data_IF_281286924455
#
_entry.id   IF_281286924455
#
_cell.length_a   1.000
_cell.length_b   1.000
_cell.length_c   1.000
_cell.angle_alpha   90.00
_cell.angle_beta   90.00
_cell.angle_gamma   90.00
#
_symmetry.space_group_name_H-M   'P 1'
#
loop_
_entity.id
_entity.type
_entity.pdbx_description
1 polymer ?
#
# COMPACT_ATOMS: atom_id res chain seq x y z
N UNK A 1 -17.06 27.49 64.66
CA UNK A 1 -16.95 27.49 63.14
C UNK A 1 -15.83 27.16 63.33
N UNK A 2 -14.81 26.66 62.24
CA UNK A 2 -13.80 26.77 61.54
C UNK A 2 -13.39 25.64 60.54
N UNK A 3 -13.79 25.68 59.22
CA UNK A 3 -14.06 25.24 58.85
C UNK A 3 -12.78 24.79 58.19
N UNK A 4 -12.65 23.59 57.92
CA UNK A 4 -11.53 23.01 57.24
C UNK A 4 -11.91 22.44 56.06
N UNK A 5 -12.13 23.13 54.92
CA UNK A 5 -12.14 22.77 53.37
C UNK A 5 -11.31 21.44 53.10
N UNK A 6 -10.99 20.52 53.00
CA UNK A 6 -10.05 19.07 52.00
C UNK A 6 -9.79 19.82 50.87
N UNK A 7 -8.51 20.49 50.94
CA UNK A 7 -8.31 20.38 49.37
C UNK A 7 -8.23 19.16 48.76
N UNK A 8 -9.07 18.75 48.08
CA UNK A 8 -8.76 17.54 47.46
C UNK A 8 -7.81 17.20 46.41
N UNK A 9 -6.59 17.09 46.93
CA UNK A 9 -5.45 16.88 45.83
C UNK A 9 -5.45 15.49 45.30
N UNK A 10 -6.68 15.91 43.67
CA UNK A 10 -6.77 14.82 42.94
C UNK A 10 -5.23 14.37 42.25
N UNK A 11 -4.61 13.91 42.89
CA UNK A 11 -3.25 12.91 41.92
C UNK A 11 -4.28 12.32 41.10
N UNK A 12 -3.81 13.11 39.86
CA UNK A 12 -4.22 12.60 38.00
C UNK A 12 -3.16 11.39 38.20
N UNK A 13 -3.33 10.54 38.33
CA UNK A 13 -2.94 9.19 38.23
C UNK A 13 -1.88 9.16 36.44
N UNK A 14 -0.58 9.32 36.49
CA UNK A 14 0.01 9.27 35.22
C UNK A 14 -0.38 7.91 34.38
N UNK A 15 -1.61 8.21 33.81
CA UNK A 15 -2.46 6.92 32.76
C UNK A 15 -1.61 7.81 31.64
N UNK A 16 -0.54 6.75 30.93
CA UNK A 16 0.15 6.79 29.61
C UNK A 16 -0.82 7.59 28.59
N UNK A 17 -0.79 8.92 28.52
CA UNK A 17 -2.25 9.02 28.13
C UNK A 17 -2.30 8.78 26.41
N UNK A 18 -2.97 7.78 25.75
CA UNK A 18 -2.92 7.64 24.40
C UNK A 18 -3.05 8.73 23.78
N UNK A 19 -3.76 9.98 23.72
CA UNK A 19 -4.24 10.90 23.45
C UNK A 19 -2.30 11.76 23.21
N UNK A 20 -1.58 11.48 24.02
CA UNK A 20 -0.04 12.26 23.34
C UNK A 20 0.72 11.24 22.59
N UNK A 21 0.53 10.17 22.84
CA UNK A 21 1.04 9.09 21.58
C UNK A 21 0.60 9.56 20.61
N UNK A 22 -0.90 9.23 20.20
CA UNK A 22 -1.23 9.70 18.74
C UNK A 22 -0.60 11.03 18.11
N UNK A 23 -0.73 12.21 19.42
CA UNK A 23 0.28 13.23 19.51
C UNK A 23 1.71 13.44 18.50
N UNK A 24 2.40 12.31 19.37
CA UNK A 24 3.66 12.49 18.70
C UNK A 24 3.50 11.40 17.58
N UNK A 25 2.91 10.39 16.76
CA UNK A 25 2.52 9.84 15.73
C UNK A 25 2.54 10.61 14.82
N UNK A 26 1.37 11.16 14.80
CA UNK A 26 1.09 12.50 13.70
C UNK A 26 2.55 13.19 13.50
N UNK A 27 3.29 13.76 14.66
CA UNK A 27 4.02 14.87 14.74
C UNK A 27 5.56 13.73 14.38
N UNK A 28 5.45 12.49 14.14
CA UNK A 28 6.61 11.94 13.56
C UNK A 28 6.60 11.53 11.88
N UNK A 29 5.20 11.41 11.69
CA UNK A 29 4.71 11.10 10.37
C UNK A 29 4.93 12.16 9.78
N UNK A 30 4.80 13.15 10.21
CA UNK A 30 4.81 14.63 9.25
C UNK A 30 6.02 14.81 8.71
N UNK A 31 7.66 14.06 9.82
CA UNK A 31 8.99 14.22 9.16
C UNK A 31 9.19 12.38 8.45
N UNK A 32 8.26 12.08 7.74
CA UNK A 32 8.23 11.56 6.42
C UNK A 32 8.00 12.31 5.21
N UNK A 33 9.60 12.15 4.46
CA UNK A 33 9.60 13.19 3.14
C UNK A 33 8.43 12.47 2.21
N UNK A 34 7.42 13.52 1.71
CA UNK A 34 6.24 12.99 1.42
C UNK A 34 6.48 13.11 -0.45
N UNK A 35 6.45 12.38 -1.41
CA UNK A 35 7.40 12.45 -2.82
C UNK A 35 6.44 13.51 -3.21
N UNK A 36 7.07 14.31 -4.00
CA UNK A 36 6.24 15.31 -4.84
C UNK A 36 5.35 14.71 -6.30
N UNK A 37 4.15 15.38 -6.43
CA UNK A 37 3.52 14.64 -7.51
C UNK A 37 4.50 14.26 -8.98
N UNK A 38 5.40 14.90 -9.49
CA UNK A 38 6.20 14.03 -10.10
C UNK A 38 7.35 12.88 -10.21
N UNK A 39 7.29 12.85 -8.73
CA UNK A 39 7.95 11.28 -8.69
C UNK A 39 7.16 10.37 -8.99
N UNK A 40 5.66 10.53 -8.34
CA UNK A 40 4.78 9.44 -8.21
C UNK A 40 4.36 9.22 -9.56
N UNK A 41 3.93 10.04 -10.35
CA UNK A 41 4.25 10.39 -11.99
C UNK A 41 4.85 9.49 -12.35
N UNK A 42 6.08 9.81 -12.32
CA UNK A 42 7.14 9.42 -12.98
C UNK A 42 7.36 7.62 -12.67
N UNK A 43 6.96 7.40 -11.11
CA UNK A 43 7.05 6.01 -10.99
C UNK A 43 6.11 4.94 -11.42
N UNK A 44 4.66 5.25 -11.54
CA UNK A 44 3.71 4.89 -11.94
C UNK A 44 3.80 4.67 -13.31
N UNK A 45 4.18 5.81 -14.40
CA UNK A 45 4.42 5.36 -15.63
C UNK A 45 5.26 4.59 -16.18
N UNK A 46 6.64 4.05 -15.30
CA UNK A 46 7.43 3.48 -15.32
C UNK A 46 7.02 1.69 -14.97
N UNK A 47 6.24 1.91 -14.46
CA UNK A 47 5.44 0.46 -13.74
C UNK A 47 4.63 0.37 -14.92
N UNK A 48 3.49 1.49 -15.30
CA UNK A 48 3.03 1.22 -16.73
C UNK A 48 3.41 0.69 -17.68
N UNK A 49 4.55 1.11 -18.30
CA UNK A 49 4.88 0.58 -19.58
C UNK A 49 5.59 -0.84 -19.09
N UNK A 50 5.93 -1.41 -18.04
CA UNK A 50 6.41 -2.33 -17.50
C UNK A 50 5.55 -3.53 -17.29
N UNK A 51 4.51 -3.14 -17.21
CA UNK A 51 3.09 -4.10 -17.11
C UNK A 51 2.39 -4.19 -18.56
N UNK A 52 2.78 -3.53 -19.36
CA UNK A 52 2.18 -3.32 -20.68
C UNK A 52 3.19 -4.38 -21.63
N UNK A 53 4.59 -3.93 -21.46
CA UNK A 53 5.63 -5.23 -22.20
C UNK A 53 4.85 -6.84 -21.46
N UNK A 54 5.04 -6.57 -20.37
CA UNK A 54 4.80 -8.43 -20.08
C UNK A 54 3.62 -8.66 -20.11
N UNK A 55 2.29 -8.03 -20.40
CA UNK A 55 0.75 -8.20 -20.87
C UNK A 55 1.22 -8.34 -22.51
N UNK A 56 1.94 -7.52 -23.45
CA UNK A 56 2.26 -7.74 -24.64
C UNK A 56 3.68 -9.20 -25.13
N UNK A 57 3.95 -9.61 -24.31
CA UNK A 57 5.00 -10.68 -24.49
C UNK A 57 4.13 -12.17 -23.92
N UNK A 58 3.54 -12.31 -22.90
CA UNK A 58 2.72 -12.99 -22.75
C UNK A 58 1.67 -13.16 -23.45
N UNK A 59 0.71 -12.51 -23.81
CA UNK A 59 -0.01 -12.08 -25.37
C UNK A 59 0.30 -12.68 -26.61
N UNK A 60 1.42 -12.81 -26.65
CA UNK A 60 2.44 -13.21 -27.75
C UNK A 60 2.78 -14.73 -27.56
N UNK A 61 3.08 -14.89 -26.61
CA UNK A 61 3.14 -16.35 -26.70
C UNK A 61 1.81 -16.79 -25.99
N UNK A 62 0.65 -16.72 -25.59
CA UNK A 62 -0.68 -17.41 -25.41
C UNK A 62 -0.96 -17.53 -27.24
N UNK A 63 -0.80 -16.72 -27.77
CA UNK A 63 -1.65 -16.32 -29.35
C UNK A 63 -0.41 -17.66 -30.14
N UNK A 64 0.55 -17.66 -29.98
CA UNK A 64 1.56 -18.63 -30.38
C UNK A 64 1.57 -19.98 -30.28
N UNK A 65 1.39 -20.19 -28.51
CA UNK A 65 1.48 -21.44 -28.45
C UNK A 65 0.02 -22.22 -28.67
N UNK A 66 -1.27 -21.25 -28.38
CA UNK A 66 -2.94 -21.27 -29.02
C UNK A 66 -2.67 -21.87 -30.07
N UNK A 67 -2.16 -20.95 -31.28
CA UNK A 67 -2.20 -22.05 -32.76
C UNK A 67 -1.36 -22.84 -32.84
N UNK A 68 -0.44 -23.03 -31.57
CA UNK A 68 0.68 -24.41 -32.29
C UNK A 68 -0.59 -25.81 -31.73
N UNK A 69 -0.86 -25.66 -30.24
CA UNK A 69 -1.47 -26.26 -29.76
C UNK A 69 -2.95 -26.68 -30.76
N UNK A 70 -3.89 -25.90 -31.30
CA UNK A 70 -4.54 -26.33 -32.21
C UNK A 70 -4.56 -26.83 -33.46
N UNK A 71 -3.14 -26.37 -34.13
CA UNK A 71 -2.40 -27.36 -35.20
C UNK A 71 -2.12 -28.80 -34.68
N UNK A 72 -1.49 -29.06 -33.53
CA UNK A 72 -1.08 -30.27 -33.06
C UNK A 72 -2.38 -31.25 -32.84
N UNK A 73 -3.31 -30.79 -31.82
CA UNK A 73 -4.32 -31.43 -31.27
C UNK A 73 -5.33 -31.53 -33.04
N UNK A 74 -5.55 -30.53 -33.63
CA UNK A 74 -6.46 -30.87 -34.90
C UNK A 74 -6.18 -31.56 -35.75
N UNK A 75 -4.28 -31.44 -35.93
CA UNK A 75 -3.87 -32.71 -36.80
C UNK A 75 -3.48 -34.36 -36.44
N UNK A 76 -3.46 -34.55 -35.03
CA UNK A 76 -3.70 -35.79 -34.88
C UNK A 76 -5.39 -36.44 -34.59
N UNK A 77 -6.09 -35.69 -34.19
CA UNK A 77 -7.06 -36.25 -34.03
C UNK A 77 -8.15 -36.61 -35.36
N UNK A 78 -7.21 -36.90 -36.76
CA UNK A 78 -8.28 -37.38 -37.96
C UNK A 78 -7.26 -38.54 -38.27
N UNK A 79 -7.18 -39.25 -37.13
CA UNK A 79 -6.63 -41.01 -37.95
C UNK A 79 -6.95 -41.27 -36.18
#
# INVERSE_FOLDING_TARGET
MSDSKPVRDGEKAERTNPVTFYRQVVAELRKVVWPTQEQLVTYFIVVMVFVLMMMAIISALDLGLGRLAFFVFTGQSDQ
#
